data_IF_406110338578
#
_entry.id   IF_406110338578
#
_cell.length_a   1.000
_cell.length_b   1.000
_cell.length_c   1.000
_cell.angle_alpha   90.00
_cell.angle_beta   90.00
_cell.angle_gamma   90.00
#
_symmetry.space_group_name_H-M   'P 1'
#
loop_
_entity.id
_entity.type
_entity.pdbx_description
1 polymer ?
#
# COMPACT_ATOMS: atom_id res chain seq x y z
N UNK A 1 7.46 8.15 3.96
CA UNK A 1 8.25 6.83 3.75
C UNK A 1 6.96 5.92 3.47
N UNK A 2 6.27 5.37 4.16
CA UNK A 2 5.33 3.93 4.07
C UNK A 2 4.92 3.91 3.23
N UNK A 3 4.14 5.07 1.92
CA UNK A 3 3.36 4.74 1.33
C UNK A 3 4.05 4.70 -0.26
N UNK A 4 5.36 5.35 0.12
CA UNK A 4 6.18 5.42 -1.40
C UNK A 4 6.80 3.97 -1.25
N UNK A 5 7.37 3.46 -0.03
CA UNK A 5 7.37 1.83 -0.18
C UNK A 5 5.97 0.65 -0.52
N UNK A 6 4.92 1.13 -0.27
CA UNK A 6 3.77 0.54 -0.64
C UNK A 6 3.51 1.03 -2.26
N UNK A 7 3.85 1.84 -3.03
CA UNK A 7 3.82 2.03 -4.42
C UNK A 7 5.02 1.01 -4.87
N UNK A 8 6.12 1.31 -4.52
CA UNK A 8 7.06 0.43 -5.36
C UNK A 8 6.75 -0.93 -5.29
N UNK A 9 6.67 -1.34 -3.91
CA UNK A 9 6.24 -3.04 -3.78
C UNK A 9 4.96 -3.47 -4.76
N UNK A 10 4.05 -2.28 -5.27
CA UNK A 10 3.07 -2.59 -6.06
C UNK A 10 3.17 -2.42 -7.43
N UNK A 11 3.97 -1.45 -7.94
CA UNK A 11 4.92 -1.84 -8.98
C UNK A 11 5.64 -2.87 -9.35
N UNK A 12 6.46 -3.40 -8.32
CA UNK A 12 6.95 -4.86 -8.50
C UNK A 12 5.90 -5.45 -8.76
N UNK A 13 5.24 -5.86 -7.92
CA UNK A 13 3.95 -7.01 -8.07
C UNK A 13 3.24 -6.94 -9.48
N UNK A 14 2.63 -5.47 -9.76
CA UNK A 14 2.44 -5.68 -11.35
C UNK A 14 3.20 -6.34 -12.19
N UNK A 15 4.88 -5.87 -12.63
CA UNK A 15 5.44 -6.53 -13.34
C UNK A 15 5.86 -7.69 -13.36
N UNK A 16 5.92 -8.48 -11.96
CA UNK A 16 6.01 -9.99 -11.89
C UNK A 16 5.05 -10.39 -12.56
N UNK A 17 3.47 -10.32 -12.12
CA UNK A 17 2.48 -10.41 -12.64
C UNK A 17 2.24 -10.65 -14.06
N UNK A 18 2.94 -9.51 -14.46
CA UNK A 18 3.34 -9.59 -16.47
C UNK A 18 4.03 -10.45 -16.69
N UNK A 19 5.30 -10.42 -16.18
CA UNK A 19 5.84 -11.50 -16.49
C UNK A 19 5.23 -12.65 -16.67
N UNK A 20 4.91 -12.91 -15.61
CA UNK A 20 4.72 -14.33 -15.56
C UNK A 20 3.31 -15.01 -16.71
N UNK A 21 2.80 -14.00 -16.87
CA UNK A 21 1.89 -13.99 -17.74
C UNK A 21 2.46 -13.95 -19.21
N UNK A 22 3.40 -13.52 -19.47
CA UNK A 22 3.79 -13.21 -21.11
C UNK A 22 5.04 -14.81 -21.34
N UNK A 23 5.46 -14.91 -20.29
CA UNK A 23 6.15 -16.36 -20.06
C UNK A 23 5.59 -17.41 -21.01
N UNK A 24 6.51 -17.96 -22.38
CA UNK A 24 6.18 -19.19 -22.45
C UNK A 24 6.29 -20.44 -21.76
N UNK A 25 7.13 -20.26 -21.22
CA UNK A 25 7.42 -21.39 -20.71
C UNK A 25 6.46 -21.78 -19.28
N UNK A 26 5.88 -21.57 -18.68
CA UNK A 26 4.96 -21.24 -17.58
C UNK A 26 3.82 -22.33 -18.63
N UNK A 27 2.98 -22.73 -17.47
CA UNK A 27 1.93 -23.19 -18.06
C UNK A 27 1.03 -22.20 -18.12
N UNK A 28 -0.02 -22.69 -18.84
CA UNK A 28 -1.15 -22.28 -19.67
C UNK A 28 -1.88 -21.84 -17.83
N UNK A 29 -2.09 -22.11 -16.90
CA UNK A 29 -2.82 -22.27 -16.17
C UNK A 29 -2.46 -20.74 -14.90
N UNK A 30 -0.87 -21.04 -14.82
CA UNK A 30 -0.02 -20.09 -14.60
C UNK A 30 -0.44 -18.89 -14.99
N UNK A 31 -0.25 -18.35 -16.35
CA UNK A 31 -0.54 -17.31 -17.12
C UNK A 31 -1.63 -17.10 -16.79
N UNK A 32 -3.00 -17.98 -16.89
CA UNK A 32 -4.32 -17.44 -16.85
C UNK A 32 -4.54 -16.89 -15.11
N UNK A 33 -3.93 -17.11 -14.16
CA UNK A 33 -4.12 -16.93 -13.10
C UNK A 33 -3.23 -15.54 -12.70
N UNK A 34 -2.19 -15.29 -13.14
CA UNK A 34 -1.08 -14.34 -13.23
C UNK A 34 -2.06 -13.20 -13.66
N UNK A 35 -2.57 -13.92 -15.38
CA UNK A 35 -2.99 -12.62 -15.79
C UNK A 35 -5.04 -12.44 -15.18
N UNK A 36 -5.44 -13.00 -14.21
CA UNK A 36 -6.52 -12.56 -13.31
C UNK A 36 -5.96 -11.73 -12.49
N UNK A 37 -5.02 -11.92 -11.70
CA UNK A 37 -4.61 -11.31 -10.10
C UNK A 37 -4.18 -10.04 -10.84
N UNK A 38 -3.54 -10.00 -11.96
CA UNK A 38 -3.25 -8.72 -12.86
C UNK A 38 -4.38 -7.76 -12.95
N UNK A 39 -5.45 -8.56 -13.63
CA UNK A 39 -6.94 -7.33 -13.91
C UNK A 39 -7.33 -6.76 -12.79
N UNK A 40 -6.90 -7.70 -11.36
CA UNK A 40 -7.70 -7.41 -9.79
C UNK A 40 -7.04 -6.37 -9.17
N UNK A 41 -5.66 -6.51 -9.43
CA UNK A 41 -5.06 -5.20 -8.48
C UNK A 41 -4.68 -3.81 -9.64
N UNK A 42 -4.75 -3.65 -10.75
CA UNK A 42 -4.54 -3.03 -11.80
C UNK A 42 -5.86 -2.31 -12.14
N UNK A 43 -7.20 -3.10 -11.26
CA UNK A 43 -8.57 -2.31 -11.63
C UNK A 43 -8.55 -1.34 -10.94
N UNK A 44 -10.15 -0.37 -11.48
CA UNK A 44 -9.60 1.13 -11.17
C UNK A 44 -10.23 1.31 -9.51
N UNK A 45 -10.86 0.49 -8.97
CA UNK A 45 -11.55 -0.30 -7.64
C UNK A 45 -10.62 -0.36 -6.55
N UNK A 46 -9.22 -0.88 -7.24
CA UNK A 46 -8.08 -0.78 -6.30
C UNK A 46 -7.17 0.09 -6.39
N UNK A 47 -7.24 0.92 -7.67
CA UNK A 47 -6.31 2.27 -7.42
C UNK A 47 -7.41 3.21 -6.50
N UNK A 48 -8.61 3.31 -6.55
CA UNK A 48 -9.23 4.00 -5.75
C UNK A 48 -8.82 3.78 -4.41
N UNK A 49 -8.73 2.37 -3.63
CA UNK A 49 -8.65 1.75 -2.41
C UNK A 49 -6.57 2.49 -2.37
N UNK A 50 -5.98 2.46 -2.75
CA UNK A 50 -4.32 2.78 -2.87
C UNK A 50 -5.25 4.64 -2.21
N UNK A 51 -5.20 5.32 -2.92
CA UNK A 51 -5.37 6.31 -2.70
C UNK A 51 -5.80 6.75 -1.92
N UNK A 52 -7.26 6.50 -1.55
CA UNK A 52 -7.78 6.33 -0.31
C UNK A 52 -7.01 6.12 1.07
N UNK A 53 -6.04 5.04 1.09
CA UNK A 53 -5.57 4.53 2.27
C UNK A 53 -4.64 5.48 2.12
N UNK A 54 -3.83 6.44 1.51
CA UNK A 54 -2.98 7.13 1.31
C UNK A 54 -3.53 8.40 1.91
N UNK A 55 -4.77 8.68 1.78
CA UNK A 55 -5.59 9.72 2.61
C UNK A 55 -5.38 9.49 4.26
N UNK A 56 -6.20 8.25 4.14
CA UNK A 56 -6.47 7.98 5.84
C UNK A 56 -5.03 7.88 6.15
N UNK A 57 -3.91 7.19 5.94
CA UNK A 57 -2.86 7.25 6.56
C UNK A 57 -2.18 8.82 6.73
N UNK A 58 -2.24 9.41 6.36
CA UNK A 58 -2.00 11.18 6.36
C UNK A 58 -2.41 11.79 7.35
N UNK A 59 -4.00 11.61 7.44
CA UNK A 59 -4.44 12.15 8.47
C UNK A 59 -4.16 11.46 9.81
N UNK A 60 -3.90 10.21 9.83
CA UNK A 60 -4.04 9.74 11.30
C UNK A 60 -2.55 9.59 11.62
N UNK A 61 -1.26 9.66 10.73
CA UNK A 61 0.08 10.12 11.44
C UNK A 61 -0.14 12.11 11.93
N UNK A 62 -0.91 12.52 11.20
CA UNK A 62 -1.39 13.76 11.59
C UNK A 62 -1.79 14.13 13.17
N UNK A 63 -2.86 13.29 13.13
CA UNK A 63 -3.06 13.14 15.05
C UNK A 63 -2.26 11.93 15.40
N UNK A 64 -2.20 11.38 15.11
CA UNK A 64 -0.77 10.48 16.39
C UNK A 64 0.30 11.47 16.72
N UNK A 65 0.89 12.13 15.77
CA UNK A 65 1.60 13.57 15.94
C UNK A 65 1.06 14.26 17.16
N UNK A 66 0.00 14.67 16.94
CA UNK A 66 -0.77 15.57 17.96
C UNK A 66 -0.91 15.36 19.39
N UNK A 67 -1.65 14.13 19.02
CA UNK A 67 -1.41 13.28 20.68
C UNK A 67 -0.42 12.74 21.49
N UNK A 68 0.74 12.16 20.79
CA UNK A 68 1.81 12.32 21.11
C UNK A 68 2.85 13.30 22.13
N UNK A 69 2.01 14.81 21.55
CA UNK A 69 2.49 16.09 21.95
C UNK A 69 1.96 16.47 23.11
N UNK A 70 0.63 15.95 23.09
CA UNK A 70 -0.28 16.25 23.78
C UNK A 70 0.13 15.75 25.44
N UNK A 71 0.46 13.59 25.30
CA UNK A 71 0.84 13.55 26.09
C UNK A 71 1.97 13.10 26.70
N UNK A 72 3.26 14.02 26.11
CA UNK A 72 4.41 14.93 26.67
C UNK A 72 4.38 15.71 27.59
N UNK A 73 3.28 16.67 26.81
CA UNK A 73 2.90 17.95 27.52
C UNK A 73 2.17 17.42 29.01
N UNK A 74 1.45 17.04 29.34
CA UNK A 74 0.84 15.69 30.43
C UNK A 74 1.83 15.82 31.26
N UNK A 75 2.87 14.66 30.90
CA UNK A 75 3.72 14.23 31.41
C UNK A 75 4.85 15.03 32.17
N UNK A 76 5.74 15.96 31.40
CA UNK A 76 6.28 17.28 32.22
C UNK A 76 5.27 18.33 33.00
N UNK A 77 3.70 18.50 32.64
CA UNK A 77 3.07 19.14 33.95
C UNK A 77 3.13 17.92 35.22
N UNK A 78 2.80 16.30 35.11
CA UNK A 78 3.05 16.02 36.12
C UNK A 78 4.82 15.68 37.04
N UNK A 79 5.45 16.07 36.22
CA UNK A 79 7.31 16.05 36.78
C UNK A 79 7.65 17.37 37.08
N UNK A 80 7.05 18.49 37.34
CA UNK A 80 6.70 19.98 37.81
C UNK A 80 6.41 20.08 39.46
#
# INVERSE_FOLDING_TARGET
>A
ESLNAIYVSYHVLVECLWELEDDSDNDTNTRHEAKSLRKKVVSFEFYVLVIFLRKVMAITNATTIQLQQEELNILAAIEM
#
